data_IF_224336019017
#
_entry.id   IF_224336019017
#
_cell.length_a   1.000
_cell.length_b   1.000
_cell.length_c   1.000
_cell.angle_alpha   90.00
_cell.angle_beta   90.00
_cell.angle_gamma   90.00
#
_symmetry.space_group_name_H-M   'P 1'
#
loop_
_entity.id
_entity.type
_entity.pdbx_description
1 polymer ?
#
# COMPACT_ATOMS: atom_id res chain seq x y z
N UNK A 1 -14.80 -31.47 23.53
CA UNK A 1 -15.68 -31.53 23.70
C UNK A 1 -17.04 -31.01 24.80
N UNK A 2 -17.93 -30.90 24.48
CA UNK A 2 -19.29 -30.48 24.99
C UNK A 2 -19.21 -30.66 27.03
N UNK A 3 -18.84 -32.01 27.08
CA UNK A 3 -18.74 -32.61 28.06
C UNK A 3 -17.63 -31.70 29.18
N UNK A 4 -16.56 -31.14 28.36
CA UNK A 4 -15.53 -30.94 29.27
C UNK A 4 -15.31 -29.31 29.22
N UNK A 5 -17.12 -28.74 28.17
CA UNK A 5 -17.53 -27.03 28.86
C UNK A 5 -18.04 -27.38 30.03
N UNK A 6 -18.51 -28.62 30.57
CA UNK A 6 -19.48 -28.23 32.20
C UNK A 6 -18.15 -28.13 33.23
N UNK A 7 -17.00 -28.72 33.14
CA UNK A 7 -15.90 -28.48 33.87
C UNK A 7 -15.13 -26.51 33.99
N UNK A 8 -15.56 -25.82 32.80
CA UNK A 8 -14.72 -24.45 32.82
C UNK A 8 -15.99 -23.09 33.44
N UNK A 9 -16.02 -22.82 34.97
CA UNK A 9 -16.31 -22.30 35.35
C UNK A 9 -16.24 -21.20 35.09
N UNK A 10 -17.20 -19.80 34.99
CA UNK A 10 -17.27 -18.86 35.07
C UNK A 10 -17.34 -18.41 33.52
N UNK A 11 -17.99 -19.24 32.44
CA UNK A 11 -17.94 -18.80 30.89
C UNK A 11 -18.85 -17.56 30.33
N UNK A 12 -19.59 -17.33 31.74
CA UNK A 12 -20.69 -15.49 31.48
C UNK A 12 -19.58 -14.55 32.14
N UNK A 13 -18.49 -14.88 32.36
CA UNK A 13 -17.84 -13.61 32.33
C UNK A 13 -17.02 -12.94 31.01
N UNK A 14 -17.42 -13.85 29.80
CA UNK A 14 -17.10 -14.19 28.39
C UNK A 14 -18.24 -13.31 27.48
N UNK A 15 -17.74 -12.54 26.21
CA UNK A 15 -18.67 -11.53 25.82
C UNK A 15 -19.37 -12.48 25.16
N UNK A 16 -17.97 -13.52 24.48
CA UNK A 16 -18.73 -14.70 23.77
C UNK A 16 -17.44 -15.75 23.73
N UNK A 17 -18.03 -16.85 23.44
CA UNK A 17 -17.37 -18.62 23.42
C UNK A 17 -17.09 -18.79 22.29
N UNK A 18 -16.05 -19.13 21.14
CA UNK A 18 -16.02 -19.85 20.28
C UNK A 18 -15.89 -21.56 20.96
N UNK A 19 -16.10 -22.33 20.01
CA UNK A 19 -16.40 -23.79 20.49
C UNK A 19 -15.75 -24.85 19.58
N UNK A 20 -14.20 -25.38 19.39
CA UNK A 20 -13.83 -25.93 18.33
C UNK A 20 -13.63 -27.61 18.97
N UNK A 21 -14.86 -28.27 18.38
CA UNK A 21 -14.71 -29.29 18.89
C UNK A 21 -13.48 -30.42 18.70
N UNK A 22 -12.53 -30.14 17.94
CA UNK A 22 -11.52 -30.71 17.68
C UNK A 22 -10.11 -29.88 18.36
N UNK A 23 -9.18 -30.57 18.44
CA UNK A 23 -7.69 -29.49 18.93
C UNK A 23 -6.67 -30.20 17.10
N UNK A 24 -6.82 -29.87 16.45
CA UNK A 24 -6.25 -29.76 15.13
C UNK A 24 -5.94 -28.49 14.35
N UNK A 25 -4.47 -28.71 14.54
CA UNK A 25 -4.06 -27.48 13.60
C UNK A 25 -5.67 -26.58 12.71
N UNK A 26 -5.73 -27.50 11.68
CA UNK A 26 -7.05 -27.03 10.44
C UNK A 26 -8.40 -25.90 11.56
N UNK A 27 -8.42 -26.54 12.52
CA UNK A 27 -9.64 -26.39 13.92
C UNK A 27 -8.93 -25.14 14.34
N UNK A 28 -7.53 -24.89 14.61
CA UNK A 28 -6.88 -23.62 15.28
C UNK A 28 -6.97 -22.63 14.47
N UNK A 29 -6.78 -22.76 13.26
CA UNK A 29 -6.77 -22.15 12.07
C UNK A 29 -8.30 -21.55 11.54
N UNK A 30 -8.88 -22.24 11.43
CA UNK A 30 -10.39 -21.48 11.08
C UNK A 30 -10.78 -21.03 12.35
N UNK A 31 -10.21 -21.50 13.63
CA UNK A 31 -11.58 -20.94 14.88
C UNK A 31 -10.45 -19.26 14.51
N UNK A 32 -9.58 -18.62 14.68
CA UNK A 32 -8.59 -17.52 14.24
C UNK A 32 -9.08 -16.61 12.98
N UNK A 33 -8.97 -17.74 11.87
CA UNK A 33 -10.53 -16.64 11.21
C UNK A 33 -11.67 -16.51 10.94
N UNK A 34 -12.69 -17.22 12.04
CA UNK A 34 -13.87 -16.40 12.57
C UNK A 34 -13.84 -15.44 13.53
N UNK A 35 -12.45 -15.57 14.48
CA UNK A 35 -12.53 -14.92 15.74
C UNK A 35 -12.27 -13.23 15.14
N UNK A 36 -11.64 -13.38 13.62
CA UNK A 36 -10.82 -11.80 12.92
C UNK A 36 -11.95 -11.80 11.77
N UNK A 37 -13.07 -12.37 11.42
CA UNK A 37 -14.16 -11.84 10.89
C UNK A 37 -14.11 -12.36 9.29
N UNK A 38 -12.88 -13.02 9.01
CA UNK A 38 -12.54 -13.82 7.83
C UNK A 38 -13.27 -14.75 7.52
N UNK A 39 -14.01 -15.59 7.97
CA UNK A 39 -15.27 -16.20 7.59
C UNK A 39 -16.23 -16.17 8.73
N UNK A 40 -17.92 -16.65 8.55
CA UNK A 40 -18.88 -16.53 9.12
C UNK A 40 -19.32 -17.44 10.24
N UNK A 41 -19.48 -17.08 11.44
CA UNK A 41 -20.03 -17.99 12.18
C UNK A 41 -21.47 -18.32 12.08
N UNK A 42 -21.75 -19.62 12.03
CA UNK A 42 -23.23 -20.24 11.86
C UNK A 42 -23.55 -21.28 12.94
N UNK A 43 -22.76 -22.02 13.64
CA UNK A 43 -22.63 -22.95 14.12
C UNK A 43 -23.37 -22.86 15.60
N UNK A 44 -24.21 -23.73 15.52
CA UNK A 44 -25.00 -24.03 17.26
C UNK A 44 -25.07 -25.36 17.81
N UNK A 45 -25.11 -25.00 19.03
CA UNK A 45 -24.40 -26.39 19.93
C UNK A 45 -25.86 -27.15 19.84
N UNK A 46 -24.82 -28.36 19.99
CA UNK A 46 -25.33 -29.63 19.86
C UNK A 46 -26.47 -30.62 20.65
N UNK A 47 -26.04 -29.65 22.32
CA UNK A 47 -26.13 -29.87 23.28
C UNK A 47 -26.52 -29.07 24.49
N UNK A 48 -27.23 -29.09 25.41
CA UNK A 48 -27.23 -27.96 26.35
C UNK A 48 -26.29 -28.04 27.05
N UNK A 49 -25.39 -26.86 27.80
CA UNK A 49 -23.73 -26.99 28.56
C UNK A 49 -24.82 -26.80 30.14
N UNK A 50 -24.43 -27.98 31.07
CA UNK A 50 -25.32 -28.13 32.56
C UNK A 50 -24.62 -26.94 33.36
N UNK A 51 -25.93 -26.50 34.24
CA UNK A 51 -25.70 -25.38 34.58
C UNK A 51 -24.67 -24.15 34.23
N UNK A 52 -25.18 -23.63 32.99
CA UNK A 52 -24.66 -22.99 32.28
C UNK A 52 -26.29 -22.24 31.50
N UNK A 53 -26.08 -20.79 31.18
CA UNK A 53 -27.16 -20.35 30.13
C UNK A 53 -27.12 -21.02 28.57
N UNK A 54 -26.26 -21.66 28.51
CA UNK A 54 -25.97 -22.09 27.42
C UNK A 54 -27.18 -23.05 26.66
N UNK A 55 -28.06 -23.12 25.56
CA UNK A 55 -28.93 -24.04 25.45
C UNK A 55 -28.33 -24.61 24.32
N UNK A 56 -28.95 -26.60 23.99
CA UNK A 56 -29.06 -27.00 22.59
C UNK A 56 -29.79 -25.83 21.65
N UNK A 57 -28.94 -25.42 20.94
CA UNK A 57 -29.55 -25.22 18.95
C UNK A 57 -28.99 -23.39 19.23
N UNK A 58 -28.12 -23.27 20.62
CA UNK A 58 -28.07 -21.39 20.59
C UNK A 58 -26.74 -21.52 19.58
N UNK A 59 -26.17 -20.22 19.66
CA UNK A 59 -25.21 -19.98 18.60
C UNK A 59 -25.57 -18.46 18.06
N UNK A 60 -24.42 -17.82 17.65
CA UNK A 60 -24.27 -16.42 16.75
C UNK A 60 -24.09 -16.53 15.84
N UNK A 61 -24.83 -16.13 14.78
CA UNK A 61 -24.60 -15.40 13.72
C UNK A 61 -23.74 -14.58 13.44
N UNK A 62 -22.66 -14.30 12.66
CA UNK A 62 -21.82 -13.49 12.61
C UNK A 62 -21.84 -13.23 10.84
N UNK A 63 -21.42 -12.20 10.47
CA UNK A 63 -21.48 -11.61 9.04
C UNK A 63 -19.63 -11.93 8.19
N UNK A 64 -19.24 -12.35 7.61
CA UNK A 64 -18.12 -11.92 7.22
C UNK A 64 -18.13 -10.61 7.02
N UNK A 65 -16.43 -10.45 7.85
CA UNK A 65 -15.55 -8.88 7.45
C UNK A 65 -14.97 -8.66 6.38
N UNK A 66 -15.02 -7.27 5.52
CA UNK A 66 -13.91 -7.21 4.66
C UNK A 66 -12.50 -7.75 4.30
N UNK A 67 -12.48 -9.27 4.77
CA UNK A 67 -11.03 -9.77 5.15
C UNK A 67 -11.25 -10.94 4.48
N UNK A 68 -9.48 -10.63 3.71
CA UNK A 68 -9.38 -11.86 2.91
C UNK A 68 -9.30 -13.22 3.74
N UNK A 69 -10.06 -14.13 3.47
CA UNK A 69 -9.71 -15.74 4.42
C UNK A 69 -8.76 -16.39 3.97
N UNK A 70 -8.03 -17.20 4.31
CA UNK A 70 -7.59 -18.34 4.02
C UNK A 70 -7.83 -19.67 3.70
N UNK A 71 -7.75 -20.21 2.17
CA UNK A 71 -8.50 -21.55 1.75
C UNK A 71 -6.88 -22.09 0.55
N UNK A 72 -7.29 -23.61 0.36
CA UNK A 72 -6.65 -24.26 -0.41
C UNK A 72 -6.70 -23.82 -2.25
N UNK A 73 -6.00 -23.79 -2.56
CA UNK A 73 -6.04 -23.41 -4.03
C UNK A 73 -7.13 -23.81 -4.87
N UNK A 74 -7.43 -25.20 -4.93
CA UNK A 74 -8.57 -26.01 -5.82
C UNK A 74 -10.00 -25.59 -5.05
N UNK A 75 -10.26 -24.47 -4.03
CA UNK A 75 -11.48 -24.10 -3.66
C UNK A 75 -11.96 -22.72 -4.32
N UNK A 76 -11.01 -22.15 -5.15
CA UNK A 76 -11.03 -20.95 -5.79
C UNK A 76 -10.44 -22.01 -7.34
N UNK A 77 -10.79 -22.43 -7.73
CA UNK A 77 -10.30 -23.36 -8.79
C UNK A 77 -8.88 -22.98 -9.63
N UNK A 78 -8.10 -23.04 -8.43
CA UNK A 78 -6.47 -23.09 -8.60
C UNK A 78 -5.31 -24.66 -8.47
N UNK A 79 -4.47 -25.00 -9.47
CA UNK A 79 -4.00 -26.19 -8.85
C UNK A 79 -2.75 -25.87 -8.42
N UNK A 80 -2.74 -26.10 -6.43
CA UNK A 80 -1.47 -26.19 -5.83
C UNK A 80 -0.08 -26.97 -6.76
N UNK A 81 -0.08 -27.55 -7.69
CA UNK A 81 0.85 -28.10 -8.05
C UNK A 81 1.20 -26.94 -9.35
N UNK A 82 0.56 -26.21 -9.65
CA UNK A 82 0.81 -24.58 -10.43
C UNK A 82 1.39 -23.72 -9.75
N UNK A 83 0.77 -23.44 -8.42
CA UNK A 83 1.26 -22.68 -7.44
C UNK A 83 2.63 -23.26 -7.16
N UNK A 84 3.11 -24.06 -6.89
CA UNK A 84 4.30 -24.78 -6.54
C UNK A 84 5.51 -23.88 -7.46
N UNK A 85 5.09 -23.63 -8.82
CA UNK A 85 6.09 -23.35 -9.68
C UNK A 85 7.08 -21.81 -9.26
N UNK A 86 5.96 -21.09 -8.72
CA UNK A 86 6.38 -20.08 -7.83
C UNK A 86 7.57 -19.85 -6.72
N UNK A 87 7.51 -20.90 -6.14
CA UNK A 87 8.73 -21.61 -5.33
C UNK A 87 10.21 -21.67 -6.16
N UNK A 88 9.99 -22.32 -7.12
CA UNK A 88 10.79 -22.48 -8.19
C UNK A 88 11.52 -20.80 -8.90
N UNK A 89 10.78 -19.90 -9.07
CA UNK A 89 10.97 -18.48 -9.84
C UNK A 89 11.71 -17.76 -8.99
N UNK A 90 10.94 -17.84 -7.62
CA UNK A 90 11.53 -16.96 -6.44
C UNK A 90 13.13 -17.36 -5.95
N UNK A 91 13.36 -18.69 -6.33
CA UNK A 91 14.59 -19.49 -5.42
C UNK A 91 15.34 -18.98 -6.58
N UNK A 92 14.87 -18.97 -8.02
CA UNK A 92 16.03 -18.83 -9.51
C UNK A 92 16.52 -17.18 -9.31
N UNK A 93 15.18 -16.13 -9.07
CA UNK A 93 15.30 -14.93 -8.60
C UNK A 93 16.71 -14.29 -7.61
N UNK A 94 16.64 -15.63 -6.78
CA UNK A 94 17.42 -14.88 -5.67
C UNK A 94 19.03 -15.86 -5.71
N UNK A 95 18.91 -16.77 -6.56
CA UNK A 95 20.20 -17.67 -6.60
C UNK A 95 20.81 -16.95 -7.81
N UNK A 96 20.29 -16.14 -8.86
CA UNK A 96 20.53 -15.40 -9.96
C UNK A 96 20.74 -13.99 -9.69
N UNK A 97 20.96 -13.54 -8.25
CA UNK A 97 21.46 -12.13 -7.50
C UNK A 97 20.70 -11.62 -7.99
N UNK A 98 18.93 -11.52 -8.58
CA UNK A 98 17.84 -10.37 -9.08
C UNK A 98 17.46 -9.70 -7.84
N UNK A 99 17.16 -10.18 -6.65
CA UNK A 99 17.24 -9.64 -5.49
C UNK A 99 17.28 -10.58 -4.10
N UNK A 100 17.71 -9.83 -3.03
CA UNK A 100 18.42 -10.96 -1.88
C UNK A 100 17.19 -11.50 -1.50
N UNK A 101 15.78 -10.99 -1.34
CA UNK A 101 14.62 -11.45 -0.75
C UNK A 101 13.35 -11.30 -1.35
N UNK A 102 12.45 -11.94 -1.08
CA UNK A 102 11.02 -11.98 -1.35
C UNK A 102 9.63 -12.31 -1.01
N UNK A 103 8.60 -11.42 -0.76
CA UNK A 103 7.76 -12.12 -0.34
C UNK A 103 6.44 -12.49 -1.21
N UNK A 104 5.99 -13.46 -1.62
CA UNK A 104 4.62 -13.70 -2.25
C UNK A 104 3.59 -13.87 -1.91
N UNK A 105 2.41 -13.84 -2.41
CA UNK A 105 1.10 -13.57 -1.91
C UNK A 105 0.50 -13.60 -3.06
N UNK A 106 -0.62 -14.67 -3.39
CA UNK A 106 -1.76 -14.47 -4.20
C UNK A 106 -2.89 -14.91 -3.62
N UNK A 107 -4.20 -13.72 -3.81
CA UNK A 107 -5.40 -14.11 -2.84
C UNK A 107 -6.36 -14.66 -4.79
N UNK A 108 -7.13 -15.06 -4.63
CA UNK A 108 -8.01 -15.32 -5.19
C UNK A 108 -9.60 -15.47 -5.02
N UNK A 109 -10.33 -14.95 -5.51
CA UNK A 109 -12.09 -14.91 -4.92
C UNK A 109 -12.25 -14.76 -3.01
N UNK A 110 -11.46 -13.84 -2.97
CA UNK A 110 -11.21 -12.93 -1.51
C UNK A 110 -10.54 -13.98 -0.58
N UNK A 111 -9.96 -15.35 -0.81
CA UNK A 111 -9.62 -16.46 -0.36
C UNK A 111 -7.56 -16.29 -0.86
N UNK A 112 -6.99 -15.76 0.09
CA UNK A 112 -5.27 -15.82 0.07
C UNK A 112 -4.98 -17.78 0.10
N UNK A 113 -4.71 -18.09 -0.91
CA UNK A 113 -4.28 -19.23 -1.30
C UNK A 113 -2.71 -19.39 -1.78
N UNK A 114 -1.61 -18.53 -1.60
CA UNK A 114 -0.31 -18.72 -1.57
C UNK A 114 0.20 -17.81 -0.61
N UNK A 115 1.21 -17.60 0.28
CA UNK A 115 2.10 -16.68 1.06
C UNK A 115 3.15 -17.22 1.27
N UNK A 116 4.24 -17.07 0.72
CA UNK A 116 5.62 -17.48 0.89
C UNK A 116 6.69 -16.32 1.26
N UNK A 117 7.54 -16.48 2.18
CA UNK A 117 9.28 -15.48 2.45
C UNK A 117 9.98 -16.35 1.60
N UNK A 118 10.79 -15.73 1.36
CA UNK A 118 12.17 -15.98 0.38
C UNK A 118 12.92 -15.74 0.85
N UNK A 119 14.72 -16.06 1.00
CA UNK A 119 15.97 -15.45 1.18
C UNK A 119 15.87 -14.61 1.92
N UNK A 120 16.35 -13.32 2.27
CA UNK A 120 17.26 -12.84 2.92
C UNK A 120 16.89 -10.64 2.85
N UNK A 121 16.84 -10.20 3.64
CA UNK A 121 17.04 -8.96 3.58
C UNK A 121 18.19 -8.02 2.75
N UNK A 122 19.09 -8.72 2.69
CA UNK A 122 20.58 -8.14 1.95
C UNK A 122 21.21 -9.22 1.92
N UNK A 123 21.81 -9.18 0.70
CA UNK A 123 22.97 -10.37 -0.10
C UNK A 123 23.50 -10.52 0.57
N UNK A 124 24.42 -10.11 2.28
CA UNK A 124 25.00 -10.41 3.28
C UNK A 124 24.17 -12.11 4.16
N UNK A 125 22.82 -12.36 3.69
CA UNK A 125 22.57 -13.28 4.66
C UNK A 125 22.54 -13.09 6.06
N UNK A 126 21.95 -12.65 6.60
CA UNK A 126 21.85 -12.31 8.08
C UNK A 126 20.89 -12.05 8.28
N UNK A 127 19.76 -11.83 7.78
CA UNK A 127 18.45 -11.60 8.22
C UNK A 127 17.33 -12.26 6.81
N UNK A 128 16.39 -13.48 7.60
CA UNK A 128 15.36 -13.70 6.62
C UNK A 128 14.56 -12.61 6.38
N UNK A 129 13.89 -12.98 5.21
CA UNK A 129 12.80 -12.53 4.78
C UNK A 129 11.41 -12.95 5.58
N UNK A 130 10.92 -11.89 6.46
CA UNK A 130 9.50 -11.99 7.42
C UNK A 130 8.40 -11.61 6.86
N UNK A 131 7.21 -11.85 7.43
CA UNK A 131 6.00 -11.72 6.74
C UNK A 131 5.68 -10.08 7.22
N UNK A 132 5.98 -9.49 8.34
CA UNK A 132 5.90 -8.50 8.78
C UNK A 132 6.96 -7.43 8.15
N UNK A 133 7.79 -7.77 6.94
CA UNK A 133 8.71 -6.92 6.49
C UNK A 133 7.71 -5.40 5.54
N UNK A 134 8.53 -4.81 5.52
CA UNK A 134 8.20 -2.98 4.85
C UNK A 134 8.70 -3.23 3.58
N UNK A 135 8.34 -3.02 2.60
CA UNK A 135 8.57 -2.66 1.49
C UNK A 135 8.47 -1.32 0.65
N UNK A 136 9.40 -0.44 0.03
CA UNK A 136 9.32 0.07 -0.91
C UNK A 136 8.36 0.39 -1.95
N UNK A 137 6.98 0.89 -2.01
CA UNK A 137 6.16 0.53 -3.09
C UNK A 137 6.72 1.49 -4.33
N UNK A 138 7.63 1.95 -4.01
CA UNK A 138 8.09 2.92 -5.67
C UNK A 138 6.66 3.47 -6.59
N UNK A 139 6.11 2.79 -7.49
CA UNK A 139 5.18 3.37 -8.37
C UNK A 139 4.02 2.78 -8.19
N UNK A 140 4.12 2.06 -7.37
CA UNK A 140 2.81 1.55 -6.55
C UNK A 140 2.18 2.32 -6.04
N UNK A 141 3.15 3.47 -5.29
CA UNK A 141 2.27 4.74 -4.91
C UNK A 141 1.19 5.53 -5.63
N UNK A 142 1.56 5.28 -6.82
CA UNK A 142 0.58 6.37 -7.82
C UNK A 142 -0.63 5.48 -7.96
N UNK A 143 -0.73 4.13 -7.77
CA UNK A 143 -2.07 3.13 -7.30
C UNK A 143 -2.68 3.55 -6.08
N UNK A 144 -1.80 3.76 -5.05
CA UNK A 144 -2.28 3.05 -3.41
C UNK A 144 -2.61 4.49 -2.55
N UNK A 145 -1.89 5.69 -3.56
CA UNK A 145 -2.10 6.20 -2.61
C UNK A 145 -3.19 7.63 -3.63
N UNK A 146 -2.43 8.06 -4.67
CA UNK A 146 -2.78 9.40 -5.63
C UNK A 146 -4.32 8.87 -6.28
N UNK A 147 -4.60 7.61 -6.86
CA UNK A 147 -5.62 7.10 -7.44
C UNK A 147 -6.80 7.17 -7.04
N UNK A 148 -6.66 5.83 -5.53
CA UNK A 148 -7.87 6.45 -4.41
C UNK A 148 -8.46 7.71 -4.25
N UNK A 149 -7.61 8.84 -3.81
CA UNK A 149 -7.86 9.94 -3.35
C UNK A 149 -8.20 11.03 -4.79
N UNK A 150 -8.11 10.34 -5.57
CA UNK A 150 -8.45 11.05 -6.94
C UNK A 150 -9.41 10.54 -7.26
N UNK A 151 -10.19 9.41 -7.19
CA UNK A 151 -11.24 8.43 -7.39
C UNK A 151 -12.48 9.20 -6.19
N UNK A 152 -11.62 9.32 -5.20
CA UNK A 152 -12.51 10.36 -4.23
C UNK A 152 -13.68 11.81 -4.53
N UNK A 153 -12.46 12.61 -5.40
CA UNK A 153 -12.25 14.20 -5.69
C UNK A 153 -13.38 13.56 -6.69
N UNK A 154 -13.46 12.43 -7.83
CA UNK A 154 -14.47 12.47 -8.93
C UNK A 154 -15.58 11.87 -8.46
N UNK A 155 -16.11 11.08 -7.20
CA UNK A 155 -17.10 10.39 -6.30
C UNK A 155 -17.96 11.55 -6.14
N UNK A 156 -17.05 12.44 -5.62
CA UNK A 156 -17.95 13.91 -4.62
C UNK A 156 -18.01 14.88 -5.82
N UNK A 157 -17.83 14.78 -6.74
CA UNK A 157 -18.00 15.64 -8.35
C UNK A 157 -17.09 17.13 -8.26
N UNK A 158 -16.47 16.86 -7.34
CA UNK A 158 -15.07 17.71 -7.63
C UNK A 158 -14.26 17.91 -9.21
N UNK A 159 -14.24 16.74 -9.68
CA UNK A 159 -13.45 16.94 -10.99
C UNK A 159 -13.80 15.72 -11.80
N UNK A 160 -13.25 15.39 -13.04
CA UNK A 160 -14.11 14.71 -13.90
C UNK A 160 -12.64 14.21 -15.03
N UNK A 161 -12.56 12.75 -15.31
CA UNK A 161 -11.58 12.34 -16.22
C UNK A 161 -11.36 14.01 -17.38
N UNK A 162 -12.57 14.12 -17.28
CA UNK A 162 -12.28 15.63 -19.17
C UNK A 162 -11.52 16.97 -18.20
N UNK A 163 -11.54 16.79 -16.59
CA UNK A 163 -11.31 18.01 -16.34
C UNK A 163 -9.68 18.65 -17.39
N UNK A 164 -9.80 19.52 -17.34
CA UNK A 164 -8.27 20.23 -18.25
C UNK A 164 -7.51 20.50 -16.90
N UNK A 165 -6.19 20.40 -17.43
CA UNK A 165 -5.05 21.03 -16.36
C UNK A 165 -5.32 22.61 -15.78
N UNK A 166 -5.43 23.27 -16.70
CA UNK A 166 -5.67 24.96 -16.79
C UNK A 166 -6.84 24.62 -15.69
N UNK A 167 -8.40 23.98 -15.95
CA UNK A 167 -8.86 24.40 -14.93
C UNK A 167 -8.86 23.79 -13.32
N UNK A 168 -8.34 22.55 -13.01
CA UNK A 168 -8.05 21.86 -11.69
C UNK A 168 -6.70 22.52 -11.22
N UNK A 169 -5.69 23.10 -11.69
CA UNK A 169 -4.29 23.63 -11.59
C UNK A 169 -4.01 24.99 -12.34
N UNK A 170 -4.57 26.48 -12.17
CA UNK A 170 -4.58 27.59 -12.58
C UNK A 170 -3.04 27.99 -12.57
N UNK A 171 -1.77 27.42 -12.21
CA UNK A 171 -0.70 27.62 -12.63
C UNK A 171 -0.40 27.31 -14.23
N UNK A 172 -0.65 26.29 -14.52
CA UNK A 172 -0.74 26.04 -16.44
C UNK A 172 -1.99 26.66 -17.48
N UNK A 173 -2.89 26.98 -16.62
CA UNK A 173 -3.06 28.01 -17.70
C UNK A 173 -2.77 28.64 -19.39
N UNK A 174 -1.84 29.51 -18.58
CA UNK A 174 -0.75 29.71 -20.58
C UNK A 174 0.47 28.76 -20.18
N UNK A 175 0.29 27.69 -20.13
CA UNK A 175 1.31 26.71 -20.29
C UNK A 175 1.04 25.73 -21.54
N UNK A 176 2.56 25.42 -22.35
CA UNK A 176 1.99 24.44 -23.60
C UNK A 176 0.77 22.70 -22.64
N UNK A 177 0.75 22.87 -21.68
CA UNK A 177 0.17 21.63 -20.61
C UNK A 177 -0.98 22.02 -20.17
N UNK A 178 -1.88 23.61 -20.92
CA UNK A 178 -3.32 23.62 -19.85
C UNK A 178 -4.25 23.21 -20.70
N UNK A 179 -4.22 22.57 -21.92
CA UNK A 179 -5.30 21.75 -22.66
C UNK A 179 -5.53 20.10 -22.18
N UNK A 180 -4.54 19.87 -21.53
CA UNK A 180 -4.02 18.20 -21.11
C UNK A 180 -5.12 17.76 -19.92
N UNK A 181 -5.91 16.78 -20.27
CA UNK A 181 -6.89 16.15 -19.53
C UNK A 181 -6.35 15.21 -18.53
N UNK A 182 -7.26 14.75 -17.64
CA UNK A 182 -6.73 13.84 -16.25
C UNK A 182 -6.51 12.60 -16.87
N UNK A 183 -7.80 12.26 -17.92
CA UNK A 183 -7.32 10.83 -18.26
C UNK A 183 -6.44 10.87 -19.24
N UNK A 184 -5.73 11.62 -19.90
CA UNK A 184 -4.14 11.67 -20.73
C UNK A 184 -3.24 11.83 -19.52
N UNK A 185 -3.19 12.60 -18.37
CA UNK A 185 -2.47 12.17 -17.57
C UNK A 185 -1.96 10.55 -17.10
N UNK A 186 -3.31 10.38 -16.45
CA UNK A 186 -3.36 8.68 -15.66
C UNK A 186 -3.36 7.53 -16.76
N UNK A 187 -3.20 7.80 -18.26
CA UNK A 187 -3.05 7.05 -19.16
C UNK A 187 -2.34 6.98 -19.30
N UNK A 188 -0.93 8.14 -19.23
CA UNK A 188 0.25 8.24 -20.18
C UNK A 188 0.41 8.28 -21.16
N UNK A 189 -0.75 9.42 -21.95
CA UNK A 189 -1.24 9.92 -23.41
C UNK A 189 -0.86 11.21 -23.56
N UNK A 190 -0.59 11.76 -22.32
CA UNK A 190 0.16 13.63 -21.88
C UNK A 190 1.33 14.29 -22.99
N UNK A 191 1.73 13.61 -23.43
CA UNK A 191 3.02 13.59 -24.21
C UNK A 191 3.91 14.38 -23.30
N UNK A 192 3.87 14.12 -22.10
CA UNK A 192 4.57 14.35 -21.10
C UNK A 192 6.07 13.35 -20.89
N UNK A 193 6.76 14.02 -20.95
CA UNK A 193 8.34 14.07 -20.76
C UNK A 193 8.28 12.63 -19.39
N UNK A 194 8.84 11.22 -19.67
CA UNK A 194 9.14 10.02 -18.68
C UNK A 194 9.84 10.56 -17.13
N UNK A 195 10.48 11.63 -17.17
CA UNK A 195 11.06 12.27 -16.08
C UNK A 195 11.74 13.45 -16.04
N UNK A 196 11.89 14.06 -14.77
CA UNK A 196 13.11 15.24 -14.97
C UNK A 196 13.92 14.78 -13.67
N UNK A 197 15.59 14.48 -14.30
CA UNK A 197 16.20 14.60 -12.39
C UNK A 197 16.77 15.77 -12.17
N UNK A 198 15.69 16.12 -10.52
CA UNK A 198 15.50 17.18 -10.15
C UNK A 198 16.53 17.39 -9.44
N UNK A 199 17.34 15.96 -8.80
CA UNK A 199 18.26 15.71 -7.97
C UNK A 199 19.40 16.60 -8.57
N UNK A 200 19.67 16.31 -9.71
CA UNK A 200 21.28 16.86 -10.32
C UNK A 200 21.58 18.07 -9.83
N UNK A 201 20.38 19.13 -9.85
CA UNK A 201 20.59 20.38 -9.69
C UNK A 201 20.94 20.48 -7.73
N UNK A 202 21.04 19.65 -7.23
CA UNK A 202 21.02 19.80 -5.49
C UNK A 202 22.22 19.11 -5.56
N UNK A 203 23.18 18.80 -6.35
CA UNK A 203 24.66 17.95 -6.33
C UNK A 203 25.54 19.51 -6.53
N UNK A 204 26.30 19.19 -5.36
CA UNK A 204 27.55 20.14 -6.11
C UNK A 204 28.14 19.87 -7.30
N UNK A 205 28.76 20.68 -8.02
CA UNK A 205 28.82 20.08 -10.15
C UNK A 205 30.27 19.41 -9.67
N UNK A 206 31.01 19.69 -8.86
CA UNK A 206 32.50 19.59 -8.93
C UNK A 206 32.47 17.80 -7.99
N UNK A 207 32.19 17.74 -7.00
CA UNK A 207 32.20 16.52 -6.12
C UNK A 207 31.25 15.68 -6.26
N UNK A 208 30.05 15.71 -6.73
CA UNK A 208 28.68 14.97 -7.15
C UNK A 208 28.15 14.54 -5.43
N UNK A 209 28.50 15.33 -4.84
CA UNK A 209 27.75 15.67 -3.23
C UNK A 209 26.56 15.73 -3.07
N UNK A 210 26.17 15.77 -1.66
CA UNK A 210 24.95 17.24 -1.48
C UNK A 210 25.37 18.47 -1.58
N UNK A 211 24.95 19.25 -2.11
CA UNK A 211 25.12 20.52 -2.17
C UNK A 211 24.58 21.17 -0.58
N UNK A 212 25.31 21.47 0.34
CA UNK A 212 24.50 22.21 1.72
C UNK A 212 23.85 23.63 0.83
N UNK A 213 23.91 24.22 0.17
CA UNK A 213 22.78 25.21 -0.09
C UNK A 213 21.06 24.86 -0.15
N UNK A 214 21.12 23.55 -0.34
CA UNK A 214 19.74 22.63 -0.72
C UNK A 214 19.40 21.50 0.55
N UNK A 215 20.33 21.27 1.44
CA UNK A 215 20.23 20.50 2.62
C UNK A 215 20.65 21.19 4.21
N UNK A 216 20.22 20.23 4.94
CA UNK A 216 20.56 21.07 6.35
C UNK A 216 20.44 19.04 7.01
N UNK A 217 21.01 18.89 8.11
CA UNK A 217 20.90 17.83 9.33
C UNK A 217 20.29 17.71 10.48
N UNK A 218 19.57 19.29 10.02
CA UNK A 218 18.14 19.54 11.22
C UNK A 218 17.54 20.23 10.73
N UNK A 219 15.95 20.12 11.36
CA UNK A 219 14.81 21.04 10.56
C UNK A 219 14.84 22.41 11.04
N UNK A 220 14.68 22.96 10.05
CA UNK A 220 14.41 24.24 10.57
C UNK A 220 13.32 25.44 9.02
N UNK A 221 12.85 26.52 8.98
CA UNK A 221 12.12 26.95 8.60
C UNK A 221 12.57 27.39 7.57
N UNK A 222 13.55 27.48 7.11
CA UNK A 222 14.41 26.99 5.33
C UNK A 222 14.52 26.15 5.04
N UNK A 223 14.41 24.68 5.69
CA UNK A 223 14.57 23.47 5.59
C UNK A 223 13.42 22.18 6.45
N UNK A 224 12.19 22.72 5.77
CA UNK A 224 11.21 21.77 6.28
C UNK A 224 10.99 20.60 6.09
N UNK A 225 10.89 20.75 5.11
CA UNK A 225 10.85 18.90 4.16
C UNK A 225 11.95 17.87 4.39
N UNK A 226 11.62 17.31 5.48
CA UNK A 226 12.29 15.71 5.62
C UNK A 226 12.20 14.82 4.46
N UNK A 227 13.47 14.47 3.39
CA UNK A 227 13.76 13.01 2.59
C UNK A 227 14.73 12.32 3.50
N UNK A 228 15.22 12.32 4.58
CA UNK A 228 15.45 11.42 4.92
C UNK A 228 15.48 11.24 6.65
N UNK A 229 15.99 10.25 7.09
CA UNK A 229 16.41 10.36 9.14
C UNK A 229 16.52 11.45 9.63
N UNK A 230 17.38 11.73 8.98
CA UNK A 230 18.46 13.78 9.25
C UNK A 230 18.58 14.00 8.74
N UNK A 231 17.94 14.45 7.07
CA UNK A 231 18.26 15.07 6.22
C UNK A 231 16.93 15.77 5.85
N UNK A 232 16.82 17.22 5.36
CA UNK A 232 16.11 18.46 5.32
C UNK A 232 16.25 19.10 3.74
N UNK A 233 15.28 19.25 3.24
CA UNK A 233 15.39 19.89 1.78
C UNK A 233 14.89 21.64 2.28
N UNK A 234 15.61 22.15 1.48
CA UNK A 234 14.66 23.64 1.35
C UNK A 234 13.31 23.85 0.77
N UNK A 235 12.89 24.64 1.53
CA UNK A 235 11.34 25.12 1.40
C UNK A 235 10.85 25.33 -0.05
N UNK A 236 12.01 25.65 -0.89
CA UNK A 236 11.63 26.67 -2.33
C UNK A 236 11.48 25.34 -3.26
N UNK A 237 12.52 24.13 -3.26
CA UNK A 237 13.01 23.14 -4.12
C UNK A 237 11.55 22.85 -4.47
N UNK A 238 10.86 22.75 -4.07
CA UNK A 238 9.26 22.02 -4.47
C UNK A 238 8.87 22.98 -5.92
N UNK A 239 8.55 24.27 -5.14
CA UNK A 239 8.08 25.41 -6.17
C UNK A 239 9.16 25.30 -7.98
N UNK A 240 10.67 25.36 -7.32
CA UNK A 240 11.97 25.12 -8.50
C UNK A 240 11.37 23.10 -9.37
N UNK A 241 10.61 22.62 -9.07
CA UNK A 241 10.36 21.31 -9.51
C UNK A 241 8.93 21.26 -10.38
N UNK A 242 8.14 22.25 -9.61
CA UNK A 242 6.70 22.65 -10.03
C UNK A 242 7.27 23.62 -11.41
N UNK A 243 8.20 25.17 -11.28
CA UNK A 243 8.52 25.68 -12.85
C UNK A 243 8.74 24.75 -13.47
N UNK A 244 9.78 24.08 -13.27
CA UNK A 244 10.76 23.28 -14.04
C UNK A 244 9.58 21.85 -15.31
N UNK A 245 8.59 21.76 -14.09
CA UNK A 245 7.38 21.06 -14.90
C UNK A 245 6.78 21.52 -15.56
N UNK A 246 5.94 23.16 -15.46
CA UNK A 246 5.51 23.78 -16.46
C UNK A 246 6.03 24.43 -17.32
N UNK A 247 7.91 24.66 -17.04
CA UNK A 247 8.48 25.03 -18.44
C UNK A 247 8.75 24.03 -19.71
N UNK A 248 8.77 22.33 -18.95
CA UNK A 248 9.27 21.37 -20.20
C UNK A 248 8.57 21.39 -21.27
N UNK A 249 8.54 20.94 -22.16
CA UNK A 249 8.34 20.79 -23.40
C UNK A 249 7.68 19.61 -23.36
N UNK A 250 6.61 19.57 -24.23
CA UNK A 250 6.03 18.45 -24.48
C UNK A 250 6.64 17.51 -25.91
N UNK A 251 6.18 15.99 -25.59
CA UNK A 251 6.77 15.05 -27.17
C UNK A 251 5.76 15.53 -27.87
N UNK A 252 6.40 15.64 -29.20
CA UNK A 252 5.85 15.41 -30.45
C UNK A 252 5.23 14.47 -31.04
N UNK A 253 5.38 12.94 -30.37
CA UNK A 253 3.82 12.82 -30.68
C UNK A 253 3.18 11.89 -29.57
N UNK A 254 1.50 11.91 -30.16
CA UNK A 254 0.90 11.32 -28.89
C UNK A 254 0.77 10.06 -28.77
N UNK A 255 1.94 9.36 -27.77
CA UNK A 255 1.68 7.66 -27.66
C UNK A 255 1.82 7.36 -26.59
N UNK A 256 1.39 6.09 -25.93
CA UNK A 256 1.75 6.11 -24.74
C UNK A 256 3.23 6.03 -24.47
N UNK A 257 3.59 6.65 -23.20
CA UNK A 257 4.79 6.89 -22.73
C UNK A 257 4.74 7.18 -21.21
N UNK A 258 5.28 6.32 -20.56
CA UNK A 258 5.19 6.24 -19.23
C UNK A 258 5.92 7.41 -18.13
N UNK A 259 5.09 8.57 -17.29
CA UNK A 259 5.59 9.67 -16.90
C UNK A 259 5.44 9.66 -15.28
N UNK A 260 6.52 10.00 -15.14
CA UNK A 260 5.95 10.69 -13.31
C UNK A 260 5.57 11.85 -13.24
N UNK A 261 5.57 12.96 -14.48
CA UNK A 261 5.48 14.27 -14.15
C UNK A 261 3.94 14.30 -13.80
N UNK A 262 3.04 13.87 -14.08
CA UNK A 262 1.97 13.42 -13.67
C UNK A 262 1.83 13.53 -12.10
N UNK A 263 2.50 13.04 -11.68
CA UNK A 263 1.82 12.82 -10.05
C UNK A 263 2.43 13.44 -9.51
N UNK A 264 3.52 14.76 -9.85
CA UNK A 264 3.89 15.46 -9.12
C UNK A 264 2.69 16.69 -9.02
N UNK A 265 1.77 17.10 -10.64
CA UNK A 265 0.57 17.90 -10.71
C UNK A 265 -0.09 17.44 -9.89
N UNK A 266 -0.78 15.77 -9.95
CA UNK A 266 -1.89 15.14 -8.91
C UNK A 266 -1.26 15.32 -7.33
N UNK A 267 -0.04 15.76 -7.13
CA UNK A 267 -0.16 15.37 -5.64
C UNK A 267 -0.11 16.91 -5.40
N UNK A 268 0.20 18.32 -6.18
CA UNK A 268 -0.30 19.61 -5.61
C UNK A 268 -1.89 20.00 -5.56
N UNK A 269 -2.41 19.12 -6.60
CA UNK A 269 -3.84 19.09 -6.94
C UNK A 269 -5.11 18.78 -5.58
N UNK A 270 -4.60 17.60 -4.88
CA UNK A 270 -5.09 16.71 -4.28
C UNK A 270 -4.76 17.37 -2.87
N UNK A 271 -3.25 17.49 -2.32
CA UNK A 271 -3.06 18.84 -1.08
C UNK A 271 -3.67 19.95 -1.32
N UNK A 272 -3.96 21.06 -2.01
CA UNK A 272 -4.21 21.89 -2.71
C UNK A 272 -5.70 21.72 -2.42
N UNK A 273 -6.83 20.96 -2.95
CA UNK A 273 -8.03 20.88 -3.02
C UNK A 273 -8.33 20.81 -1.43
N UNK A 274 -7.53 19.80 -0.27
CA UNK A 274 -8.17 19.41 1.00
C UNK A 274 -7.27 20.34 1.86
N UNK A 275 -6.12 21.44 1.71
CA UNK A 275 -5.29 21.42 2.24
C UNK A 275 -5.16 20.58 3.33
N UNK A 276 -4.40 19.61 2.69
CA UNK A 276 -3.88 18.67 3.78
C UNK A 276 -2.88 17.73 2.75
N UNK A 277 -1.85 17.13 3.42
CA UNK A 277 -0.74 15.73 2.95
C UNK A 277 -1.37 15.05 2.33
N UNK A 278 -1.11 14.44 1.53
CA UNK A 278 -1.43 13.14 0.93
C UNK A 278 -1.42 12.32 1.86
N UNK A 279 -0.34 12.13 2.97
CA UNK A 279 -0.07 10.62 3.71
C UNK A 279 -1.01 10.82 4.92
N UNK A 280 -1.56 12.31 5.27
CA UNK A 280 -3.04 12.14 6.23
C UNK A 280 -4.26 11.78 5.30
N UNK A 281 -4.66 12.50 4.33
CA UNK A 281 -5.28 12.39 3.52
C UNK A 281 -5.60 10.35 3.28
N UNK A 282 -4.91 9.89 2.73
CA UNK A 282 -4.69 8.61 2.29
C UNK A 282 -5.12 7.40 3.65
N UNK A 283 -4.39 8.00 5.16
CA UNK A 283 -4.51 7.28 6.31
C UNK A 283 -6.17 7.22 6.35
N UNK A 284 -6.71 8.84 6.82
CA UNK A 284 -7.69 9.27 6.92
C UNK A 284 -9.45 8.33 5.91
N UNK A 285 -8.97 8.47 4.73
CA UNK A 285 -9.68 8.20 3.89
C UNK A 285 -10.06 6.90 3.74
N UNK A 286 -8.81 5.97 3.38
CA UNK A 286 -8.52 4.98 3.26
C UNK A 286 -7.68 3.75 4.22
N UNK A 287 -7.19 3.85 4.24
CA UNK A 287 -6.00 3.08 5.67
C UNK A 287 -6.58 2.75 6.24
N UNK A 288 -6.66 3.57 7.30
CA UNK A 288 -7.70 2.66 8.70
C UNK A 288 -8.60 2.49 8.57
N UNK A 289 -9.48 3.04 7.62
CA UNK A 289 -10.78 2.25 7.29
C UNK A 289 -10.43 0.38 6.78
N UNK A 290 -10.07 0.53 6.07
CA UNK A 290 -9.24 -1.02 5.51
C UNK A 290 -7.85 -1.89 6.69
N UNK A 291 -7.70 -1.51 7.36
CA UNK A 291 -6.74 -1.96 8.77
C UNK A 291 -5.59 -1.96 8.23
N UNK A 292 -4.94 -0.94 7.34
CA UNK A 292 -3.43 -0.97 6.35
C UNK A 292 -2.52 0.05 7.21
N UNK A 293 -2.27 0.02 8.44
CA UNK A 293 -1.62 0.31 9.46
C UNK A 293 0.18 0.50 9.83
N UNK A 294 0.11 -0.07 8.47
CA UNK A 294 1.77 -0.02 8.34
C UNK A 294 1.50 0.25 6.45
N UNK A 295 0.76 0.91 6.43
CA UNK A 295 0.84 1.34 4.81
C UNK A 295 1.30 2.92 5.32
N UNK A 296 2.31 3.79 4.81
CA UNK A 296 2.55 5.54 4.93
C UNK A 296 3.69 5.86 3.40
N UNK A 297 3.79 7.34 3.57
CA UNK A 297 4.21 7.86 2.83
C UNK A 297 5.69 8.10 3.32
N UNK A 298 6.83 6.91 2.93
CA UNK A 298 7.96 7.48 3.97
C UNK A 298 8.92 8.28 3.70
N UNK A 299 8.81 9.40 3.91
CA UNK A 299 9.71 10.51 3.58
C UNK A 299 11.31 10.14 4.11
N UNK A 300 11.40 8.89 4.67
CA UNK A 300 12.79 8.56 5.79
C UNK A 300 13.17 7.71 5.20
N UNK A 301 13.05 6.91 4.17
CA UNK A 301 13.58 5.52 4.52
C UNK A 301 14.31 5.57 2.91
N UNK A 302 15.95 5.92 2.75
CA UNK A 302 16.43 5.37 1.75
C UNK A 302 15.92 4.44 0.92
N UNK A 303 15.24 4.62 -0.51
CA UNK A 303 14.91 3.73 -1.71
C UNK A 303 16.63 2.85 -1.88
N UNK A 304 16.75 1.53 -2.39
CA UNK A 304 17.92 1.13 -2.59
C UNK A 304 18.34 1.67 -3.72
N UNK A 305 17.47 2.27 -4.47
CA UNK A 305 18.04 3.36 -5.95
C UNK A 305 18.17 4.92 -5.29
N UNK A 306 18.31 5.01 -4.05
CA UNK A 306 18.38 6.17 -3.98
C UNK A 306 20.37 6.69 -4.25
N UNK A 307 20.41 7.26 -4.62
CA UNK A 307 21.88 7.58 -4.76
C UNK A 307 22.54 8.55 -3.92
N UNK A 308 22.11 8.57 -2.88
CA UNK A 308 22.65 9.36 -1.53
C UNK A 308 22.80 8.05 -0.61
N UNK A 309 23.00 7.06 -1.03
CA UNK A 309 24.20 5.85 0.05
C UNK A 309 25.50 5.46 -0.59
#
# INVERSE_FOLDING_TARGET
SPYSLNQLKNLSNFESVLIAYQNSKISQEIAGQIIFGAIPSSGKLPVSIMKSIYNYGDGIQTKKLNRLSYGLPESVGVSTDKLIKLDSIANYAIKSKMTPGLQLLVARKGKVIYNKTFGHRTYENINNVNYDHLYDLASLTKILVSIPLLMKMVDEGDISLDSKLQDILPRYKNSNKASITLKEMLSHFAKLRPWIPFYKSTLDSVTKYKNPQFFRLKKSVDFPIQISENIFLRADFTDSINKRILKSELLDNREYRYSDLPYYMIKELIESHYDKSLDSLIKNYFYNKIGANYSCLLYTSPSPRDPWK
#
